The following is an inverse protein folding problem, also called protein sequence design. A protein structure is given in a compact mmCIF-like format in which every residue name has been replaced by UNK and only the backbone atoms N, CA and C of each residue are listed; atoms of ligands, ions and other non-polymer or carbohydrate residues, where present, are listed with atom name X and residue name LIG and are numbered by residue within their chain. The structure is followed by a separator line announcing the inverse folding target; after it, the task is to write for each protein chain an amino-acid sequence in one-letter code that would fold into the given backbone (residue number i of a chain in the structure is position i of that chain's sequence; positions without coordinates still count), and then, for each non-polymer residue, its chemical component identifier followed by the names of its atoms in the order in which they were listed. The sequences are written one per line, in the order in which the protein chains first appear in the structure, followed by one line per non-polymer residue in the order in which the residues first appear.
data_IF_171682074299
#
_entry.id   IF_171682074299
#
_cell.length_a   1.000
_cell.length_b   1.000
_cell.length_c   1.000
_cell.angle_alpha   90.00
_cell.angle_beta   90.00
_cell.angle_gamma   90.00
#
_symmetry.space_group_name_H-M   'P 1'
#
loop_
_entity.id
_entity.type
_entity.pdbx_description
1 polymer ?
#
# COMPACT_ATOMS: atom_id res chain seq x y z
N UNK A 1 15.72 -20.24 17.58
CA UNK A 1 15.00 -18.69 18.10
C UNK A 1 14.34 -18.32 16.36
N UNK A 2 13.46 -18.01 16.78
CA UNK A 2 12.63 -17.07 15.55
C UNK A 2 13.22 -15.81 16.18
N UNK A 3 13.33 -15.17 14.50
CA UNK A 3 13.33 -13.69 14.83
C UNK A 3 11.89 -12.59 14.28
N UNK A 4 11.86 -11.46 14.66
CA UNK A 4 11.08 -11.21 14.52
C UNK A 4 11.12 -9.76 13.43
N UNK A 5 10.39 -9.73 12.74
CA UNK A 5 10.69 -8.13 11.96
C UNK A 5 9.91 -7.26 12.74
N UNK A 6 9.91 -6.03 13.10
CA UNK A 6 9.58 -4.73 13.40
C UNK A 6 9.79 -3.68 12.86
N UNK A 7 8.21 -3.32 12.35
CA UNK A 7 8.19 -2.14 11.96
C UNK A 7 7.40 -1.06 12.42
N UNK A 8 8.19 -0.12 12.73
CA UNK A 8 7.11 1.47 13.44
C UNK A 8 7.14 2.49 12.39
N UNK A 9 6.14 3.31 12.40
CA UNK A 9 6.09 3.92 11.75
C UNK A 9 5.10 5.13 12.14
N UNK A 10 5.54 6.54 11.98
CA UNK A 10 4.29 7.59 12.21
C UNK A 10 3.88 8.06 11.31
N UNK A 11 2.86 8.68 11.08
CA UNK A 11 2.25 9.42 10.00
C UNK A 11 0.98 10.44 10.78
N UNK A 12 1.53 11.99 11.09
CA UNK A 12 0.78 12.88 11.58
C UNK A 12 0.60 12.54 13.23
N UNK A 13 -0.45 12.56 13.60
CA UNK A 13 -0.45 12.47 15.08
C UNK A 13 -0.77 10.50 15.53
N UNK A 14 -0.01 9.55 14.53
CA UNK A 14 -0.52 8.42 14.47
C UNK A 14 0.65 7.78 14.38
N UNK A 15 1.57 6.63 15.85
CA UNK A 15 2.37 5.53 16.05
C UNK A 15 1.97 4.51 15.62
N UNK A 16 2.04 3.96 14.30
CA UNK A 16 1.69 2.08 14.34
C UNK A 16 2.69 1.26 14.34
N UNK A 17 2.58 0.05 14.98
CA UNK A 17 3.46 -0.71 15.47
C UNK A 17 2.98 -2.03 14.64
N UNK A 18 4.01 -3.06 13.45
CA UNK A 18 3.85 -3.79 12.79
C UNK A 18 4.58 -4.99 13.39
N UNK A 19 4.08 -6.20 13.85
CA UNK A 19 5.35 -7.53 14.09
C UNK A 19 5.11 -8.50 13.37
N UNK A 20 6.10 -9.06 12.49
CA UNK A 20 5.76 -9.88 11.46
C UNK A 20 4.99 -9.88 10.32
N UNK A 21 5.03 -8.12 9.70
CA UNK A 21 3.52 -7.87 8.59
C UNK A 21 2.41 -7.39 9.51
N UNK A 22 1.55 -7.38 8.75
CA UNK A 22 0.25 -7.06 9.07
C UNK A 22 -0.28 -8.10 9.95
N UNK A 23 -1.37 -7.70 10.75
CA UNK A 23 -2.37 -8.89 11.34
C UNK A 23 -3.60 -9.20 9.78
N UNK A 24 -4.62 -10.45 10.54
CA UNK A 24 -5.27 -11.13 9.68
C UNK A 24 -6.37 -10.42 8.97
N UNK A 25 -6.60 -9.48 9.30
CA UNK A 25 -7.41 -8.51 9.06
C UNK A 25 -7.04 -6.83 8.01
N UNK A 26 -5.42 -7.17 7.71
CA UNK A 26 -4.77 -5.98 7.00
C UNK A 26 -4.20 -4.67 7.87
N UNK A 27 -4.93 -4.89 9.18
CA UNK A 27 -4.14 -3.58 9.87
C UNK A 27 -3.08 -3.90 10.30
N UNK A 28 -2.38 -3.11 11.41
CA UNK A 28 -1.08 -2.97 12.38
C UNK A 28 -1.46 -3.63 13.73
N UNK A 29 -0.70 -4.33 13.94
CA UNK A 29 -0.64 -4.68 15.49
C UNK A 29 -0.95 -3.81 16.58
N UNK A 30 -0.62 -2.74 16.35
CA UNK A 30 -1.17 -1.82 17.08
C UNK A 30 -1.15 -0.16 16.72
N UNK A 31 -1.86 0.79 17.05
CA UNK A 31 -1.68 2.06 16.08
C UNK A 31 -2.06 3.03 17.54
N UNK A 32 -1.76 4.08 18.29
CA UNK A 32 -1.26 4.87 19.20
C UNK A 32 -1.43 6.21 18.74
N UNK A 33 -2.89 6.94 19.22
CA UNK A 33 -2.72 8.37 19.05
C UNK A 33 -1.51 9.53 19.84
N UNK A 34 -0.93 9.97 19.07
CA UNK A 34 0.22 11.19 20.01
C UNK A 34 -0.67 12.47 19.98
N UNK A 35 -0.27 12.49 21.57
CA UNK A 35 -0.70 13.86 21.95
C UNK A 35 -0.61 15.48 20.94
N UNK A 36 0.79 15.29 20.46
CA UNK A 36 1.01 16.36 19.46
C UNK A 36 1.57 15.34 18.32
N UNK A 37 1.73 16.41 17.25
CA UNK A 37 2.44 16.19 15.76
C UNK A 37 4.15 16.20 15.98
N UNK A 38 4.69 14.97 15.90
CA UNK A 38 6.08 15.32 16.02
C UNK A 38 6.62 16.29 14.66
N UNK A 39 7.61 17.22 14.95
CA UNK A 39 8.30 17.53 13.55
C UNK A 39 9.21 16.39 13.53
N UNK A 40 9.62 16.44 11.77
CA UNK A 40 10.71 16.42 11.42
C UNK A 40 12.55 16.77 11.76
N UNK A 41 13.00 16.06 12.56
CA UNK A 41 14.31 16.77 12.93
C UNK A 41 15.07 17.59 11.86
N UNK A 42 15.07 18.32 11.92
CA UNK A 42 15.92 19.43 11.13
C UNK A 42 17.35 18.73 10.52
N UNK A 43 17.71 18.36 9.34
CA UNK A 43 19.38 18.34 9.16
C UNK A 43 20.22 18.47 9.61
N UNK A 44 20.58 17.47 10.51
CA UNK A 44 21.56 17.37 11.01
C UNK A 44 21.65 16.60 12.64
N UNK A 45 20.56 15.84 13.02
CA UNK A 45 20.21 15.16 13.67
C UNK A 45 21.02 13.62 13.43
N UNK A 46 21.45 13.16 14.88
CA UNK A 46 22.30 11.55 14.83
C UNK A 46 20.94 10.79 15.36
N UNK A 47 21.06 9.64 14.76
CA UNK A 47 20.40 8.61 15.37
C UNK A 47 21.48 7.64 15.67
N UNK A 48 21.30 7.21 17.04
CA UNK A 48 21.64 6.10 17.33
C UNK A 48 21.37 5.07 17.78
N UNK A 49 21.18 3.75 17.32
CA UNK A 49 21.25 2.54 17.70
C UNK A 49 21.85 1.85 18.75
N UNK A 50 21.08 0.87 19.19
CA UNK A 50 21.43 0.33 20.22
C UNK A 50 22.27 0.87 21.45
N UNK A 51 21.62 1.60 22.24
CA UNK A 51 21.55 2.64 23.07
C UNK A 51 20.99 3.22 23.76
N UNK A 52 20.64 3.33 25.61
CA UNK A 52 19.71 3.56 26.10
C UNK A 52 19.62 5.57 25.66
N UNK A 53 18.54 6.22 26.09
CA UNK A 53 17.94 7.49 25.78
C UNK A 53 19.12 8.19 26.46
N UNK A 54 19.65 7.85 27.23
CA UNK A 54 20.88 8.94 28.42
C UNK A 54 22.45 8.14 27.59
N UNK A 55 22.72 7.47 26.63
CA UNK A 55 23.57 7.05 26.36
C UNK A 55 24.52 6.16 26.87
N UNK A 56 24.06 5.54 28.36
CA UNK A 56 24.81 4.76 29.24
C UNK A 56 24.58 3.42 29.29
N UNK A 57 24.06 2.96 28.59
CA UNK A 57 23.98 1.68 28.20
C UNK A 57 23.65 0.94 27.08
N UNK A 58 24.41 -0.06 26.34
CA UNK A 58 24.60 -0.66 25.41
C UNK A 58 23.26 -1.58 25.11
N UNK A 59 23.04 -2.12 24.07
CA UNK A 59 21.73 -3.29 23.44
C UNK A 59 21.92 -4.83 23.83
N UNK A 60 22.08 -5.08 24.47
CA UNK A 60 22.47 -6.50 24.47
C UNK A 60 21.76 -7.62 23.89
N UNK A 61 21.86 -7.99 22.57
CA UNK A 61 21.44 -9.06 21.72
C UNK A 61 21.53 -8.83 20.64
N UNK A 62 20.07 -10.12 19.18
CA UNK A 62 21.20 -9.44 18.13
C UNK A 62 19.91 -8.62 17.18
N UNK A 63 20.26 -7.82 16.62
CA UNK A 63 19.65 -6.78 15.75
C UNK A 63 20.37 -7.24 13.79
N UNK A 64 19.32 -7.36 13.01
CA UNK A 64 19.62 -7.05 12.06
C UNK A 64 18.73 -6.34 11.35
N UNK A 65 19.65 -6.07 9.50
CA UNK A 65 18.73 -5.17 8.89
C UNK A 65 17.93 -3.89 9.07
N UNK A 66 18.89 -3.14 9.85
CA UNK A 66 17.75 -2.04 10.32
C UNK A 66 18.16 -0.99 9.08
N UNK A 67 16.44 -0.59 8.67
CA UNK A 67 16.45 0.67 7.77
C UNK A 67 15.07 1.65 8.56
N UNK A 68 15.93 3.06 7.70
CA UNK A 68 15.15 3.60 8.10
C UNK A 68 14.59 4.77 7.00
N UNK A 69 13.15 4.66 7.02
CA UNK A 69 12.69 5.65 5.85
C UNK A 69 12.38 7.51 6.06
N UNK A 70 12.28 7.55 5.55
CA UNK A 70 11.54 9.20 5.22
C UNK A 70 10.18 9.48 5.04
N UNK A 71 9.46 8.18 5.04
CA UNK A 71 8.29 8.07 4.53
C UNK A 71 7.57 7.10 5.50
N UNK A 72 6.27 6.98 5.55
CA UNK A 72 5.48 5.50 5.94
C UNK A 72 5.47 4.80 4.98
N UNK A 73 5.51 3.56 5.11
CA UNK A 73 5.07 2.22 4.21
C UNK A 73 4.43 2.13 4.35
N UNK A 74 3.24 1.74 2.79
CA UNK A 74 1.93 1.33 2.88
C UNK A 74 2.11 -0.11 3.60
N UNK A 75 1.00 -0.34 3.96
CA UNK A 75 0.40 -1.75 4.67
C UNK A 75 1.16 -2.82 3.41
N UNK A 76 0.91 -2.99 2.33
CA UNK A 76 1.18 -4.03 1.28
C UNK A 76 3.36 -3.76 1.37
N UNK A 77 3.46 -2.67 1.94
CA UNK A 77 5.09 -2.36 1.46
C UNK A 77 5.56 -3.20 2.95
N UNK A 78 4.87 -3.49 4.08
CA UNK A 78 5.25 -3.95 5.17
C UNK A 78 5.13 -5.43 4.86
N UNK A 79 4.37 -5.77 4.13
CA UNK A 79 4.04 -6.99 3.90
C UNK A 79 5.23 -7.61 2.66
N UNK A 80 5.41 -7.03 1.70
CA UNK A 80 6.79 -6.95 0.47
C UNK A 80 7.93 -7.13 1.66
N UNK A 81 8.37 -6.00 2.82
CA UNK A 81 9.26 -6.32 3.66
C UNK A 81 9.97 -7.95 4.34
N UNK A 82 8.28 -8.13 5.16
CA UNK A 82 8.01 -9.08 5.33
C UNK A 82 8.12 -10.71 4.91
N UNK A 83 7.60 -10.46 3.65
CA UNK A 83 7.52 -11.99 2.96
C UNK A 83 8.70 -11.93 1.83
N UNK A 84 9.04 -10.50 1.02
CA UNK A 84 10.01 -11.02 0.08
C UNK A 84 9.41 -10.61 -0.91
N UNK A 85 7.53 -10.83 -1.08
CA UNK A 85 6.97 -10.45 -1.79
C UNK A 85 5.77 -9.49 -1.70
N UNK A 86 5.37 -8.32 -2.92
CA UNK A 86 4.62 -7.43 -2.73
C UNK A 86 3.14 -8.21 -2.88
N UNK A 87 2.00 -8.09 -2.14
CA UNK A 87 1.01 -8.96 -2.69
C UNK A 87 -0.03 -8.16 -3.60
N UNK A 88 -0.14 -9.31 -4.49
CA UNK A 88 -1.31 -8.78 -5.78
C UNK A 88 -2.43 -8.24 -5.30
N UNK A 89 -2.94 -7.52 -6.16
CA UNK A 89 -4.12 -6.71 -6.20
C UNK A 89 -5.18 -6.91 -7.42
N UNK A 90 -6.09 -7.12 -7.60
CA UNK A 90 -7.15 -7.28 -8.58
C UNK A 90 -6.84 -6.41 -9.56
N UNK A 91 -6.49 -4.81 -9.57
CA UNK A 91 -6.31 -4.21 -10.63
C UNK A 91 -5.21 -2.89 -10.15
N UNK A 92 -3.93 -2.63 -10.52
CA UNK A 92 -3.19 -1.90 -10.69
C UNK A 92 -1.99 -2.31 -9.46
N UNK A 93 -1.44 -3.65 -9.39
CA UNK A 93 -0.49 -4.36 -7.96
C UNK A 93 0.23 -3.33 -7.99
N UNK A 94 1.13 -2.34 -9.04
CA UNK A 94 2.28 -1.60 -8.63
C UNK A 94 1.57 -0.22 -7.65
N UNK A 95 0.60 0.54 -8.58
CA UNK A 95 0.24 1.39 -7.82
C UNK A 95 -0.23 1.00 -6.04
N UNK A 96 1.03 1.88 -5.31
CA UNK A 96 0.88 2.11 -4.17
C UNK A 96 0.03 3.08 -3.48
N UNK A 97 -0.64 2.84 -1.93
CA UNK A 97 -1.47 3.81 -1.38
C UNK A 97 -0.31 5.15 -1.22
N UNK A 98 -0.33 6.24 -0.67
CA UNK A 98 0.04 6.85 -0.06
C UNK A 98 0.01 7.17 1.08
N UNK A 99 1.67 7.76 1.48
CA UNK A 99 2.17 7.88 3.42
C UNK A 99 0.48 8.26 4.20
N UNK A 100 -0.23 8.96 4.10
CA UNK A 100 -1.66 9.65 4.85
C UNK A 100 -2.51 8.29 4.85
N UNK A 101 -2.52 7.03 4.24
CA UNK A 101 -3.77 6.32 3.69
C UNK A 101 -2.99 5.15 3.68
N UNK A 102 -2.03 4.62 4.73
CA UNK A 102 -1.52 3.29 4.17
C UNK A 102 -1.84 2.13 3.27
N UNK A 103 -3.21 1.63 3.92
CA UNK A 103 -3.89 0.70 3.65
C UNK A 103 -5.06 1.13 2.84
N UNK A 104 -4.85 0.16 1.60
CA UNK A 104 -6.15 -0.19 0.70
C UNK A 104 -7.15 -0.81 1.60
N UNK A 105 -8.66 0.03 0.97
CA UNK A 105 -9.79 -0.02 1.50
C UNK A 105 -10.55 -1.50 1.25
N UNK A 106 -10.34 -2.19 1.93
CA UNK A 106 -10.86 -3.44 1.82
C UNK A 106 -12.01 -3.66 1.03
N UNK A 107 -13.27 -2.81 1.03
CA UNK A 107 -14.19 -2.85 0.70
C UNK A 107 -14.43 -2.80 -1.36
N UNK A 108 -13.46 -1.47 -1.06
CA UNK A 108 -13.19 -0.57 -2.72
C UNK A 108 -11.92 0.05 -3.12
N UNK A 109 -11.26 -1.32 -3.68
CA UNK A 109 -9.90 -1.08 -3.90
C UNK A 109 -9.32 0.21 -4.56
N UNK A 110 -10.17 0.26 -4.95
CA UNK A 110 -9.74 1.81 -5.94
C UNK A 110 -9.49 3.52 -4.86
N UNK A 111 -9.83 2.97 -3.44
CA UNK A 111 -9.60 4.11 -2.41
C UNK A 111 -7.80 3.35 -1.80
N UNK A 112 -7.81 4.47 -0.97
CA UNK A 112 -6.98 3.58 0.28
C UNK A 112 -7.46 4.97 1.54
N UNK A 113 -7.01 3.53 2.87
CA UNK A 113 -7.76 4.71 4.10
C UNK A 113 -6.29 4.71 5.26
N UNK A 114 -6.83 5.76 6.04
CA UNK A 114 -5.72 5.31 7.46
C UNK A 114 -5.66 3.77 7.98
N UNK A 115 -4.60 3.63 9.05
CA UNK A 115 -4.30 2.69 9.68
C UNK A 115 -5.43 2.95 10.71
N UNK A 116 -6.30 1.70 11.39
CA UNK A 116 -6.84 1.83 13.04
C UNK A 116 -8.22 3.30 12.79
N UNK A 117 -9.21 3.02 11.43
CA UNK A 117 -10.07 3.01 10.74
C UNK A 117 -10.90 2.24 11.06
N UNK A 118 -12.48 1.80 10.86
CA UNK A 118 -13.28 1.09 10.23
C UNK A 118 -13.48 1.26 8.75
N UNK A 119 -13.34 -0.29 8.09
CA UNK A 119 -13.63 -0.30 6.97
C UNK A 119 -14.89 0.45 5.92
N UNK A 120 -15.29 1.22 6.63
CA UNK A 120 -16.68 1.65 6.71
C UNK A 120 -16.46 3.31 6.32
N UNK A 121 -15.38 3.48 6.77
CA UNK A 121 -14.71 5.28 6.77
C UNK A 121 -15.11 6.30 5.59
N UNK A 122 -14.98 7.29 5.48
CA UNK A 122 -15.59 8.11 4.48
C UNK A 122 -13.75 8.62 4.35
N UNK A 123 -13.11 8.69 5.45
CA UNK A 123 -11.79 9.48 4.93
C UNK A 123 -10.97 8.53 4.39
N UNK A 124 -10.89 8.76 3.27
CA UNK A 124 -10.34 7.69 2.13
C UNK A 124 -9.59 8.71 0.92
N UNK A 125 -8.48 8.12 0.18
CA UNK A 125 -8.28 9.17 -0.91
C UNK A 125 -7.97 7.72 -1.81
N UNK A 126 -8.13 8.40 -3.44
CA UNK A 126 -8.11 7.70 -4.84
C UNK A 126 -6.61 7.20 -4.32
N UNK A 127 -6.49 6.03 -4.56
CA UNK A 127 -4.91 4.90 -4.70
C UNK A 127 -4.31 5.20 -5.64
N UNK A 128 -4.98 5.74 -7.33
CA UNK A 128 -4.71 6.46 -8.61
C UNK A 128 -5.25 7.84 -8.81
N UNK A 129 -4.65 7.68 -10.26
CA UNK A 129 -5.38 9.62 -10.20
C UNK A 129 -6.38 9.84 -10.50
N UNK A 130 -6.88 10.80 -10.40
CA UNK A 130 -8.89 10.98 -11.04
C UNK A 130 -8.95 10.89 -12.35
N UNK A 131 -8.04 11.00 -13.25
CA UNK A 131 -7.73 11.37 -14.32
C UNK A 131 -7.11 9.99 -15.83
N UNK A 132 -6.83 8.68 -14.31
CA UNK A 132 -6.39 7.76 -14.61
C UNK A 132 -7.57 6.72 -15.20
N UNK A 133 -7.21 6.17 -16.66
CA UNK A 133 -7.96 5.24 -17.13
C UNK A 133 -7.36 3.97 -17.65
N UNK A 134 -6.72 3.45 -16.67
CA UNK A 134 -5.77 2.12 -16.79
C UNK A 134 -6.92 1.03 -17.27
N UNK A 135 -5.92 0.12 -18.19
CA UNK A 135 -6.89 -1.14 -18.75
C UNK A 135 -7.40 -2.21 -18.25
N UNK A 136 -6.56 -1.98 -16.69
CA UNK A 136 -7.31 -3.00 -16.02
C UNK A 136 -8.69 -2.47 -15.12
N UNK A 137 -8.64 -1.16 -15.68
CA UNK A 137 -10.68 -1.02 -15.24
C UNK A 137 -11.68 -1.57 -15.85
N UNK A 138 -11.55 -2.26 -16.79
CA UNK A 138 -12.12 -3.18 -18.29
C UNK A 138 -12.75 -3.96 -17.21
N UNK A 139 -12.11 -5.05 -16.18
CA UNK A 139 -12.58 -5.94 -15.22
C UNK A 139 -12.07 -5.76 -13.78
N UNK A 140 -12.59 -4.94 -13.50
CA UNK A 140 -12.20 -3.76 -11.60
C UNK A 140 -13.07 -4.19 -10.97
N UNK A 141 -14.12 -4.68 -11.23
CA UNK A 141 -15.48 -4.72 -11.06
C UNK A 141 -16.34 -3.67 -10.04
N UNK A 142 -15.51 -2.69 -10.69
CA UNK A 142 -15.96 -1.37 -10.41
C UNK A 142 -17.10 -0.57 -11.18
N UNK A 143 -18.23 -0.47 -10.89
CA UNK A 143 -18.84 0.50 -11.86
C UNK A 143 -18.47 1.83 -12.21
N UNK A 144 -17.57 2.27 -11.50
CA UNK A 144 -17.21 3.92 -11.11
C UNK A 144 -16.03 4.19 -11.75
N UNK A 145 -15.68 3.09 -12.22
CA UNK A 145 -14.42 3.09 -13.23
C UNK A 145 -14.34 2.95 -14.74
N UNK A 146 -13.59 3.33 -15.69
CA UNK A 146 -13.70 3.35 -17.00
C UNK A 146 -12.65 3.06 -17.59
N UNK A 147 -11.91 2.60 -18.59
CA UNK A 147 -10.99 2.25 -19.70
C UNK A 147 -10.94 3.47 -20.31
N UNK A 148 -10.00 4.03 -21.32
CA UNK A 148 -10.00 4.73 -22.32
C UNK A 148 -8.88 4.57 -23.35
N UNK A 149 -9.37 4.75 -23.99
CA UNK A 149 -8.17 4.78 -25.19
C UNK A 149 -7.70 5.84 -25.86
N UNK A 150 -6.64 5.76 -26.56
CA UNK A 150 -5.89 7.23 -27.17
C UNK A 150 -7.10 7.84 -27.99
N UNK A 151 -6.98 9.52 -27.68
CA UNK A 151 -7.63 10.31 -28.86
C UNK A 151 -7.10 9.57 -30.54
N UNK A 152 -8.22 8.86 -30.91
CA UNK A 152 -7.50 8.76 -32.43
C UNK A 152 -8.15 9.55 -33.57
N UNK A 153 -6.79 9.46 -34.66
CA UNK A 153 -7.40 9.82 -35.47
C UNK A 153 -8.56 9.28 -36.97
N UNK A 154 -9.12 10.10 -37.90
CA UNK A 154 -9.95 9.29 -38.57
C UNK A 154 -9.18 8.12 -39.28
N UNK A 155 -8.06 7.96 -39.60
CA UNK A 155 -7.26 6.48 -40.13
C UNK A 155 -7.52 5.29 -39.34
N UNK A 156 -6.84 6.16 -37.95
CA UNK A 156 -6.73 5.07 -36.55
C UNK A 156 -8.55 4.10 -36.19
N UNK A 157 -9.07 5.00 -36.52
CA UNK A 157 -10.49 4.60 -36.23
C UNK A 157 -10.82 3.32 -37.13
N UNK A 158 -10.12 3.31 -38.20
CA UNK A 158 -10.72 2.41 -39.24
C UNK A 158 -9.61 0.98 -39.06
N UNK A 159 -8.79 1.03 -38.18
CA UNK A 159 -8.29 0.27 -37.93
C UNK A 159 -8.52 -0.36 -36.30
N UNK A 160 -9.36 0.51 -35.76
CA UNK A 160 -9.93 0.13 -34.32
C UNK A 160 -9.01 0.02 -33.14
N UNK A 161 -9.14 -0.66 -31.79
CA UNK A 161 -8.75 -1.22 -30.80
C UNK A 161 -8.92 -2.35 -30.55
N UNK A 162 -7.65 -3.24 -30.36
CA UNK A 162 -7.48 -4.87 -29.90
C UNK A 162 -7.43 -4.53 -28.20
N UNK A 163 -8.13 -5.32 -27.78
CA UNK A 163 -7.98 -5.89 -26.50
C UNK A 163 -7.88 -7.52 -26.05
N UNK A 164 -6.53 -7.93 -25.86
CA UNK A 164 -6.33 -9.37 -25.71
C UNK A 164 -6.45 -9.50 -23.97
N UNK A 165 -7.37 -10.54 -24.33
CA UNK A 165 -7.89 -11.68 -22.58
C UNK A 165 -6.74 -12.78 -22.84
N UNK A 166 -6.06 -13.26 -21.84
CA UNK A 166 -5.46 -14.25 -21.71
C UNK A 166 -6.49 -15.07 -20.43
N UNK A 167 -7.24 -16.29 -20.89
CA UNK A 167 -7.27 -17.41 -19.68
C UNK A 167 -6.43 -18.18 -18.75
N UNK A 168 -6.43 -18.04 -17.21
CA UNK A 168 -4.87 -19.02 -16.98
C UNK A 168 -5.05 -20.15 -17.18
N UNK A 169 -6.42 -20.21 -16.95
CA UNK A 169 -6.50 -21.76 -16.31
C UNK A 169 -7.38 -22.86 -17.15
N UNK A 170 -6.58 -22.90 -18.45
CA UNK A 170 -6.80 -23.98 -19.39
C UNK A 170 -7.82 -23.18 -20.86
N UNK A 171 -8.72 -24.21 -20.96
CA UNK A 171 -9.92 -24.58 -21.63
C UNK A 171 -11.21 -24.08 -21.24
N UNK A 172 -11.83 -22.58 -21.80
CA UNK A 172 -13.04 -22.49 -21.38
C UNK A 172 -14.29 -22.04 -22.86
N UNK A 173 -15.38 -22.47 -22.50
CA UNK A 173 -16.80 -22.51 -23.28
C UNK A 173 -17.22 -21.09 -22.39
N UNK A 174 -16.84 -20.45 -23.86
CA UNK A 174 -17.22 -18.45 -23.80
C UNK A 174 -18.61 -19.16 -23.98
N UNK A 175 -20.07 -18.63 -23.30
CA UNK A 175 -21.50 -18.14 -23.37
C UNK A 175 -21.52 -17.11 -23.71
N UNK A 176 -21.10 -15.69 -23.00
CA UNK A 176 -21.32 -14.69 -23.33
C UNK A 176 -20.16 -13.74 -22.60
N UNK A 177 -20.18 -12.40 -23.47
CA UNK A 177 -19.45 -11.76 -23.35
C UNK A 177 -20.29 -10.35 -23.27
N UNK A 178 -19.85 -9.46 -22.00
CA UNK A 178 -20.90 -8.04 -21.65
C UNK A 178 -20.15 -7.11 -21.19
#
# INVERSE_FOLDING_TARGET
MSATLMDFQIHDRRASLFLDGLEADGTPYDTQPLAARLSDTSEGGAMWVGLSANGSNQFIGWMQDFRFYPATLTNREIVELFSGTLPELHVQSDCRCPPSHPRVHPLVERYCIPNAVEDTTNDRVLRLNLNAHPLSYINDHDMGTTWLSKVMTKHELDEGVTITVDLANGQYQVMHLI
#
